data_IF_401056730354
#
_entry.id   IF_401056730354
#
_cell.length_a   1.000
_cell.length_b   1.000
_cell.length_c   1.000
_cell.angle_alpha   90.00
_cell.angle_beta   90.00
_cell.angle_gamma   90.00
#
_symmetry.space_group_name_H-M   'P 1'
#
loop_
_entity.id
_entity.type
_entity.pdbx_description
1 polymer ?
#
# COMPACT_ATOMS: atom_id res chain seq x y z
N UNK A 1 -5.55 -3.10 -34.16
CA UNK A 1 -6.57 -2.52 -32.87
C UNK A 1 -5.00 -1.60 -32.01
N UNK A 2 -5.65 -0.84 -31.97
CA UNK A 2 -4.65 0.93 -31.59
C UNK A 2 -4.63 0.70 -30.30
N UNK A 3 -2.77 0.72 -30.39
CA UNK A 3 -2.44 0.83 -28.62
C UNK A 3 -2.75 2.15 -28.13
N UNK A 4 -2.56 3.54 -28.78
CA UNK A 4 -3.36 4.47 -27.92
C UNK A 4 -4.19 4.21 -27.39
N UNK A 5 -5.70 3.62 -28.07
CA UNK A 5 -7.05 3.67 -27.72
C UNK A 5 -7.23 3.03 -26.67
N UNK A 6 -6.14 1.72 -26.58
CA UNK A 6 -6.33 1.27 -25.58
C UNK A 6 -5.89 1.47 -24.35
N UNK A 7 -4.53 2.25 -24.16
CA UNK A 7 -3.80 3.24 -23.29
C UNK A 7 -4.65 4.36 -22.54
N UNK A 8 -5.80 5.07 -23.39
CA UNK A 8 -6.89 5.73 -23.29
C UNK A 8 -7.74 5.49 -22.59
N UNK A 9 -8.27 3.97 -22.80
CA UNK A 9 -9.13 2.96 -21.77
C UNK A 9 -8.96 2.94 -20.72
N UNK A 10 -7.23 2.54 -20.32
CA UNK A 10 -6.85 2.08 -19.25
C UNK A 10 -6.51 3.21 -18.39
N UNK A 11 -5.98 4.65 -18.73
CA UNK A 11 -6.33 5.78 -18.15
C UNK A 11 -7.41 6.30 -17.64
N UNK A 12 -8.55 5.70 -18.53
CA UNK A 12 -9.88 6.62 -18.02
C UNK A 12 -10.41 5.79 -16.65
N UNK A 13 -10.06 3.97 -16.55
CA UNK A 13 -10.28 3.21 -15.40
C UNK A 13 -9.82 4.30 -14.25
N UNK A 14 -8.54 4.90 -14.04
CA UNK A 14 -7.78 5.44 -12.65
C UNK A 14 -8.09 7.04 -12.83
N UNK A 15 -8.52 7.79 -13.96
CA UNK A 15 -9.34 9.22 -14.00
C UNK A 15 -10.56 9.17 -13.51
N UNK A 16 -11.01 8.86 -12.28
CA UNK A 16 -12.39 8.84 -11.97
C UNK A 16 -11.95 9.28 -10.35
N UNK A 17 -13.12 9.90 -9.57
CA UNK A 17 -12.94 10.63 -8.35
C UNK A 17 -12.71 9.20 -7.42
N UNK A 18 -13.76 8.03 -7.61
CA UNK A 18 -13.61 6.59 -6.70
C UNK A 18 -13.20 5.49 -7.61
N UNK A 19 -11.99 4.90 -7.62
CA UNK A 19 -11.51 4.22 -7.93
C UNK A 19 -12.30 2.38 -7.60
N UNK A 20 -12.23 1.94 -8.36
CA UNK A 20 -12.41 0.34 -8.25
C UNK A 20 -11.24 -0.39 -7.16
N UNK A 21 -11.95 -1.01 -6.47
CA UNK A 21 -11.31 -1.20 -5.42
C UNK A 21 -10.15 -2.53 -5.52
N UNK A 22 -9.76 -3.11 -6.53
CA UNK A 22 -8.85 -4.03 -7.36
C UNK A 22 -7.67 -2.83 -8.14
N UNK A 23 -8.54 -1.76 -8.92
CA UNK A 23 -7.39 -0.64 -9.04
C UNK A 23 -6.88 0.14 -8.10
N UNK A 24 -7.50 0.82 -7.17
CA UNK A 24 -6.80 1.62 -6.29
C UNK A 24 -6.23 1.12 -5.47
N UNK A 25 -5.48 0.09 -5.26
CA UNK A 25 -4.13 -0.73 -5.26
C UNK A 25 -3.13 -0.32 -5.43
N UNK A 26 -2.86 -0.65 -6.81
CA UNK A 26 -1.80 -0.06 -7.99
C UNK A 26 -1.95 1.21 -7.55
N UNK A 27 -2.36 2.01 -7.91
CA UNK A 27 -2.76 3.64 -7.79
C UNK A 27 -1.68 4.54 -6.22
N UNK A 28 -2.26 3.82 -5.72
CA UNK A 28 -1.58 4.25 -3.78
C UNK A 28 -0.49 3.77 -3.67
N UNK A 29 -0.34 2.24 -4.14
CA UNK A 29 1.36 2.14 -4.46
C UNK A 29 2.38 3.02 -5.56
N UNK A 30 2.19 3.16 -6.43
CA UNK A 30 2.55 3.89 -7.02
C UNK A 30 2.78 5.91 -6.66
N UNK A 31 1.41 5.81 -6.17
CA UNK A 31 1.19 7.46 -4.97
C UNK A 31 2.52 7.73 -4.21
N UNK A 32 2.36 6.66 -3.26
CA UNK A 32 3.34 6.06 -1.99
C UNK A 32 4.46 6.11 -2.86
N UNK A 33 5.13 5.42 -4.04
CA UNK A 33 6.20 5.52 -4.47
C UNK A 33 6.79 6.92 -4.65
N UNK A 34 6.02 7.50 -5.58
CA UNK A 34 6.42 9.11 -5.66
C UNK A 34 6.17 9.76 -4.48
N UNK A 35 5.36 9.90 -3.65
CA UNK A 35 5.57 10.31 -2.28
C UNK A 35 6.95 10.10 -1.88
N UNK A 36 7.39 9.32 -1.62
CA UNK A 36 9.21 8.80 -0.91
C UNK A 36 10.10 8.73 -2.15
N UNK A 37 9.99 9.73 -3.09
CA UNK A 37 11.09 9.58 -4.24
C UNK A 37 12.13 8.76 -5.08
N UNK A 38 12.53 9.11 -5.88
CA UNK A 38 13.06 8.30 -6.97
C UNK A 38 14.54 7.24 -5.83
N UNK A 39 14.54 6.82 -4.98
CA UNK A 39 15.35 6.05 -4.60
C UNK A 39 14.40 4.53 -3.97
N UNK A 40 13.03 4.91 -4.57
CA UNK A 40 12.01 3.85 -3.96
C UNK A 40 11.80 3.14 -5.43
N UNK A 41 11.67 2.06 -5.94
CA UNK A 41 11.42 1.02 -6.86
C UNK A 41 9.69 0.11 -6.45
N UNK A 42 9.25 0.36 -7.64
CA UNK A 42 7.99 -0.85 -7.07
C UNK A 42 8.22 -1.94 -7.41
N UNK A 43 8.11 -2.83 -6.72
CA UNK A 43 8.83 -4.68 -6.93
C UNK A 43 7.62 -5.07 -7.14
N UNK A 44 6.39 -5.60 -6.58
CA UNK A 44 5.03 -5.98 -6.15
C UNK A 44 4.82 -6.51 -7.21
N UNK A 45 5.18 -6.12 -8.81
CA UNK A 45 4.49 -6.59 -9.88
C UNK A 45 4.81 -7.94 -10.19
N UNK A 46 5.22 -8.49 -9.76
CA UNK A 46 6.22 -10.26 -10.09
C UNK A 46 6.34 -11.21 -8.64
N UNK A 47 5.06 -10.90 -7.80
CA UNK A 47 4.54 -11.65 -6.67
C UNK A 47 5.54 -11.55 -5.72
N UNK A 48 6.07 -10.43 -6.01
CA UNK A 48 7.54 -10.20 -4.74
C UNK A 48 7.07 -10.03 -2.87
N UNK A 49 7.49 -10.27 -2.18
CA UNK A 49 6.79 -10.13 -0.73
C UNK A 49 6.44 -8.76 -0.24
N UNK A 50 7.10 -7.67 -1.21
CA UNK A 50 6.47 -6.53 -1.09
C UNK A 50 6.20 -5.65 -1.71
N UNK A 51 5.47 -4.22 -1.99
CA UNK A 51 5.19 -3.43 -3.21
C UNK A 51 6.29 -2.43 -3.39
N UNK A 52 6.80 -1.85 -2.14
CA UNK A 52 8.60 -1.11 -2.59
C UNK A 52 9.63 -1.65 -1.74
N UNK A 53 10.38 -1.30 -2.62
CA UNK A 53 12.21 -1.47 -2.13
C UNK A 53 12.54 -0.06 -2.68
N UNK A 54 13.45 0.42 -1.13
CA UNK A 54 14.31 1.49 -1.73
C UNK A 54 15.71 0.61 -1.60
N UNK A 55 16.84 1.66 -2.37
CA UNK A 55 18.16 1.37 -2.96
C UNK A 55 18.94 0.84 -1.83
N UNK A 56 18.71 1.25 -0.43
CA UNK A 56 19.65 0.52 0.40
C UNK A 56 19.25 -0.78 1.06
N UNK A 57 17.86 -1.65 0.59
CA UNK A 57 17.44 -2.76 0.50
C UNK A 57 16.08 -2.59 1.28
N UNK A 58 16.07 -1.55 2.21
CA UNK A 58 14.61 -1.15 3.00
C UNK A 58 12.93 -1.47 2.15
N UNK A 59 12.52 -2.31 3.15
CA UNK A 59 11.26 -3.10 2.08
C UNK A 59 10.47 -2.47 2.68
N UNK A 60 9.12 -2.14 2.06
CA UNK A 60 7.78 -1.48 2.18
C UNK A 60 6.44 -2.18 1.75
N UNK A 61 5.37 -2.89 2.44
CA UNK A 61 4.65 -2.89 2.20
C UNK A 61 3.07 -1.78 2.29
N UNK A 62 2.57 -1.57 0.78
CA UNK A 62 1.23 -0.79 1.07
C UNK A 62 0.30 -1.31 1.57
N UNK A 63 -0.72 -1.08 1.95
CA UNK A 63 -2.19 -1.59 2.16
C UNK A 63 -2.93 -0.02 2.12
N UNK A 64 -4.36 -0.03 1.37
CA UNK A 64 -5.18 0.40 1.44
C UNK A 64 -6.50 0.59 2.07
N UNK A 65 -7.36 1.42 2.15
CA UNK A 65 -9.12 1.18 2.56
C UNK A 65 -9.31 2.47 2.01
N UNK A 66 -10.60 2.57 1.56
CA UNK A 66 -11.55 3.46 1.57
C UNK A 66 -12.69 3.69 1.90
N UNK A 67 -13.35 4.74 2.47
CA UNK A 67 -14.81 4.84 2.76
C UNK A 67 -15.57 4.50 1.52
N UNK A 68 -15.50 5.46 0.46
CA UNK A 68 -15.93 5.63 -0.88
C UNK A 68 -15.74 4.55 -1.63
N UNK A 69 -16.30 3.41 -2.70
CA UNK A 69 -16.37 2.51 -3.46
C UNK A 69 -16.84 2.70 -4.57
N UNK A 70 -17.11 2.03 -5.95
CA UNK A 70 -16.98 2.36 -6.93
C UNK A 70 -18.64 1.95 -7.15
N UNK A 71 -19.06 1.55 -6.04
CA UNK A 71 -21.07 0.83 -5.75
C UNK A 71 -21.40 1.74 -4.99
N UNK A 72 -20.73 2.71 -3.93
CA UNK A 72 -21.03 3.55 -2.89
C UNK A 72 -20.93 3.24 -1.65
N UNK A 73 -21.06 4.18 -0.25
CA UNK A 73 -19.93 3.80 0.54
C UNK A 73 -19.94 2.36 1.64
N UNK A 74 -18.71 2.35 2.24
CA UNK A 74 -18.91 1.30 2.86
C UNK A 74 -19.60 1.68 4.10
N UNK A 75 -20.18 0.17 4.56
CA UNK A 75 -21.06 0.14 5.75
C UNK A 75 -20.16 -0.26 7.26
N UNK A 76 -19.14 -0.73 6.71
CA UNK A 76 -18.04 -1.66 7.37
C UNK A 76 -16.91 -1.07 8.30
N UNK A 77 -16.85 -1.54 9.28
CA UNK A 77 -15.27 -0.51 9.60
C UNK A 77 -13.96 -1.10 8.85
N UNK A 78 -13.26 -0.05 8.62
CA UNK A 78 -12.28 -0.14 7.29
C UNK A 78 -11.30 -1.10 7.93
N UNK A 79 -10.76 -2.13 7.25
CA UNK A 79 -10.45 -3.51 7.82
C UNK A 79 -8.89 -3.20 6.62
N UNK A 80 -8.16 -3.51 6.63
CA UNK A 80 -6.34 -4.24 5.83
C UNK A 80 -5.86 -5.69 6.04
N UNK A 81 -5.20 -5.94 5.13
CA UNK A 81 -4.84 -7.42 5.47
C UNK A 81 -2.97 -7.11 5.62
N UNK A 82 -3.12 -7.98 6.82
CA UNK A 82 -1.99 -8.08 7.01
C UNK A 82 -1.10 -9.80 7.27
N UNK A 83 -1.68 -10.46 6.45
CA UNK A 83 -1.45 -11.63 6.52
C UNK A 83 -0.17 -12.49 5.45
N UNK A 84 1.03 -12.96 6.94
CA UNK A 84 2.15 -12.99 6.32
C UNK A 84 2.24 -13.81 4.84
N UNK A 85 2.53 -13.03 3.84
CA UNK A 85 2.62 -14.60 2.49
C UNK A 85 3.15 -16.12 3.18
N UNK A 86 2.66 -16.93 2.21
CA UNK A 86 3.26 -18.39 2.24
C UNK A 86 4.07 -18.52 1.78
N UNK A 87 4.69 -17.88 0.44
CA UNK A 87 5.35 -18.12 -0.08
C UNK A 87 5.62 -16.51 -0.84
N UNK A 88 7.16 -16.25 -1.85
CA UNK A 88 7.29 -15.23 -2.05
C UNK A 88 8.29 -15.37 -3.64
N UNK A 89 8.74 -14.32 -4.39
CA UNK A 89 9.40 -14.75 -5.77
C UNK A 89 10.48 -13.32 -5.92
N UNK A 90 11.57 -13.16 -5.09
CA UNK A 90 12.73 -12.64 -4.11
C UNK A 90 13.13 -12.12 -5.57
N UNK A 91 13.29 -12.76 -7.23
CA UNK A 91 14.10 -12.47 -8.25
C UNK A 91 12.86 -12.02 -9.29
N UNK A 92 11.22 -12.44 -9.11
CA UNK A 92 9.88 -12.26 -9.27
C UNK A 92 9.75 -13.91 -10.16
N UNK A 93 11.04 -14.86 -10.28
CA UNK A 93 10.71 -16.02 -10.93
C UNK A 93 10.95 -17.56 -10.16
N UNK A 94 11.87 -17.44 -9.19
CA UNK A 94 11.96 -18.23 -8.28
C UNK A 94 10.93 -18.39 -6.83
N UNK A 95 10.18 -19.59 -6.83
CA UNK A 95 9.17 -19.60 -5.42
C UNK A 95 10.40 -19.83 -4.45
N UNK A 96 10.07 -19.21 -3.53
CA UNK A 96 10.82 -18.90 -2.34
C UNK A 96 9.47 -19.19 -1.15
N UNK A 97 9.15 -20.16 -0.10
CA UNK A 97 8.75 -20.68 0.88
C UNK A 97 8.92 -19.75 1.84
N UNK A 98 8.05 -19.13 2.29
CA UNK A 98 8.17 -18.56 4.13
C UNK A 98 8.31 -19.12 4.67
N UNK A 99 9.07 -20.05 5.74
CA UNK A 99 9.37 -21.07 6.74
C UNK A 99 9.27 -20.28 7.93
N UNK A 100 9.25 -18.49 7.84
CA UNK A 100 9.43 -17.98 9.17
C UNK A 100 8.17 -17.24 9.70
N UNK A 101 7.26 -17.72 8.56
CA UNK A 101 5.24 -16.84 9.01
C UNK A 101 5.29 -15.81 9.16
N UNK A 102 6.33 -15.17 8.98
CA UNK A 102 6.67 -13.70 9.26
C UNK A 102 6.58 -12.90 8.23
N UNK A 103 5.85 -11.35 8.37
CA UNK A 103 5.79 -10.62 6.95
C UNK A 103 7.01 -10.45 6.99
N UNK A 104 7.57 -10.39 5.37
CA UNK A 104 8.98 -10.19 5.31
C UNK A 104 8.94 -8.51 4.65
N UNK A 105 8.20 -7.48 4.65
CA UNK A 105 8.27 -6.24 4.73
C UNK A 105 8.87 -5.94 5.80
N UNK A 106 9.87 -4.87 6.06
CA UNK A 106 10.54 -4.20 7.48
C UNK A 106 9.42 -2.78 7.99
N UNK A 107 8.07 -2.07 6.98
CA UNK A 107 7.79 -1.28 7.46
C UNK A 107 6.20 -1.93 6.44
N UNK A 108 5.44 -1.04 6.94
CA UNK A 108 3.59 -0.99 6.91
C UNK A 108 3.45 0.47 6.66
N UNK A 109 3.33 0.81 5.15
CA UNK A 109 2.42 2.20 4.98
C UNK A 109 0.94 1.83 4.70
N UNK A 110 0.12 1.90 5.79
CA UNK A 110 -1.09 2.07 5.31
C UNK A 110 -1.94 3.41 5.12
N UNK A 111 -2.67 3.74 3.89
CA UNK A 111 -3.29 4.18 3.29
C UNK A 111 -4.97 4.52 3.76
N UNK A 112 -5.64 5.60 4.50
CA UNK A 112 -6.37 5.32 4.22
C UNK A 112 -7.13 6.69 3.93
N UNK A 113 -8.79 6.39 2.94
CA UNK A 113 -9.48 7.86 2.11
C UNK A 113 -10.66 7.80 3.01
N UNK A 114 -10.44 8.64 3.46
CA UNK A 114 -11.96 9.02 4.23
C UNK A 114 -13.67 9.25 3.33
N UNK A 115 -12.88 9.77 2.08
CA UNK A 115 -14.21 10.12 0.82
C UNK A 115 -13.65 11.60 0.30
N UNK A 116 -14.43 11.44 -0.66
CA UNK A 116 -13.80 12.57 -2.17
C UNK A 116 -13.08 12.07 -2.59
N UNK A 117 -12.15 12.86 -3.65
CA UNK A 117 -11.48 12.56 -4.73
C UNK A 117 -9.81 11.32 -4.38
N UNK A 118 -10.18 10.75 -4.60
CA UNK A 118 -9.20 8.99 -4.46
C UNK A 118 -7.74 9.58 -5.11
N UNK A 119 -7.52 10.35 -6.12
CA UNK A 119 -6.87 11.22 -7.13
C UNK A 119 -6.18 11.76 -6.58
N UNK A 120 -6.60 12.92 -5.74
CA UNK A 120 -6.02 14.00 -5.13
C UNK A 120 -5.34 13.72 -4.00
N UNK A 121 -3.73 14.03 -4.08
CA UNK A 121 -2.67 12.83 -2.83
C UNK A 121 -2.86 13.75 -1.58
N UNK A 122 -3.48 15.00 -1.26
CA UNK A 122 -3.78 15.34 -0.25
C UNK A 122 -4.77 14.89 0.97
N UNK A 123 -5.69 14.16 0.53
CA UNK A 123 -6.86 13.55 1.10
C UNK A 123 -6.90 12.09 1.29
N UNK A 124 -5.46 11.85 0.88
CA UNK A 124 -5.14 10.37 1.73
C UNK A 124 -4.48 11.00 3.19
N UNK A 125 -4.54 9.67 4.14
CA UNK A 125 -3.86 9.35 5.81
C UNK A 125 -3.21 8.21 5.60
N UNK A 126 -2.17 8.62 6.10
CA UNK A 126 -1.01 7.81 6.15
C UNK A 126 -0.56 7.04 7.75
N UNK A 127 -0.41 5.72 7.84
CA UNK A 127 0.07 5.19 9.20
C UNK A 127 1.22 4.15 9.02
N UNK A 128 2.78 4.77 9.33
CA UNK A 128 3.90 4.02 9.27
C UNK A 128 4.13 3.28 10.75
N UNK A 129 4.44 1.82 10.58
CA UNK A 129 4.33 1.04 11.28
C UNK A 129 5.27 -0.24 10.87
N UNK A 130 6.40 -0.34 11.90
CA UNK A 130 7.22 -1.28 11.15
C UNK A 130 6.50 -2.64 11.75
N UNK A 131 6.79 -4.18 11.04
CA UNK A 131 6.58 -5.30 10.69
C UNK A 131 6.26 -6.10 12.04
N UNK A 132 7.65 -5.99 12.71
CA UNK A 132 7.60 -6.27 14.10
C UNK A 132 6.22 -5.66 15.10
N UNK A 133 5.84 -4.53 15.15
CA UNK A 133 4.95 -3.89 15.98
C UNK A 133 3.71 -4.44 15.48
N UNK A 134 3.11 -5.27 14.47
CA UNK A 134 1.88 -5.68 14.39
C UNK A 134 1.85 -7.15 14.42
N UNK A 135 0.28 -7.19 14.68
CA UNK A 135 -0.08 -8.56 15.87
C UNK A 135 0.78 -10.12 14.96
N UNK A 136 1.16 -10.33 15.62
CA UNK A 136 1.87 -11.71 14.92
C UNK A 136 0.76 -12.76 13.72
N UNK A 137 0.01 -13.04 14.52
CA UNK A 137 -1.18 -14.16 14.77
C UNK A 137 -2.16 -13.84 13.65
N UNK A 138 -2.92 -12.01 13.56
CA UNK A 138 -3.31 -11.74 13.29
C UNK A 138 -3.48 -11.63 11.51
N UNK A 139 -4.34 -12.19 10.57
CA UNK A 139 -4.63 -11.66 9.07
C UNK A 139 -4.71 -10.38 8.64
N UNK A 140 -5.51 -9.64 9.79
CA UNK A 140 -6.06 -8.13 9.13
C UNK A 140 -6.02 -7.51 10.85
N UNK A 141 -6.01 -5.95 10.00
CA UNK A 141 -6.18 -4.89 11.33
C UNK A 141 -7.29 -3.90 10.91
N UNK A 142 -7.70 -3.62 12.02
CA UNK A 142 -8.60 -2.27 11.42
C UNK A 142 -8.03 -1.04 11.80
N UNK A 143 -8.93 0.44 11.32
CA UNK A 143 -8.43 1.12 11.37
C UNK A 143 -8.34 1.89 12.60
N UNK A 144 -9.16 1.60 13.98
CA UNK A 144 -8.86 1.70 14.95
C UNK A 144 -7.69 1.48 15.25
N UNK A 145 -7.08 0.05 15.45
CA UNK A 145 -6.08 -0.74 15.72
C UNK A 145 -4.49 -0.15 15.44
N UNK A 146 -5.12 0.38 14.25
CA UNK A 146 -3.99 1.16 13.43
C UNK A 146 -3.71 2.61 13.90
N UNK A 147 -4.68 3.46 14.63
CA UNK A 147 -4.48 4.31 15.04
C UNK A 147 -4.35 4.64 17.11
N UNK A 148 -4.15 3.17 17.62
CA UNK A 148 -3.51 2.71 18.69
C UNK A 148 -1.61 2.65 18.79
N UNK A 149 -1.28 2.15 17.26
CA UNK A 149 0.23 1.75 16.86
C UNK A 149 0.59 3.11 15.98
N UNK A 150 0.08 4.20 15.27
CA UNK A 150 0.78 4.95 15.06
C UNK A 150 0.11 6.07 14.85
N UNK A 151 0.56 7.47 14.84
CA UNK A 151 0.16 8.79 14.89
C UNK A 151 -0.42 8.68 13.17
N UNK A 152 -1.53 9.42 12.76
CA UNK A 152 -2.05 9.69 11.69
C UNK A 152 -1.24 10.71 10.86
N UNK A 153 -0.92 10.64 9.92
CA UNK A 153 0.25 11.73 9.11
C UNK A 153 -0.45 12.17 7.63
N UNK A 154 -0.10 13.19 7.09
CA UNK A 154 -0.57 13.58 5.76
C UNK A 154 0.17 13.23 4.46
N UNK A 155 0.02 13.17 3.25
CA UNK A 155 1.21 13.01 2.56
C UNK A 155 2.76 13.36 2.43
N UNK A 156 2.63 14.90 2.82
CA UNK A 156 3.68 15.93 2.95
C UNK A 156 4.78 15.17 4.24
N UNK A 157 4.28 14.81 4.61
CA UNK A 157 5.13 14.06 6.02
C UNK A 157 5.52 12.88 5.97
N UNK A 158 4.90 12.50 5.34
CA UNK A 158 5.23 10.67 5.07
C UNK A 158 6.66 10.37 4.39
N UNK A 159 7.21 10.83 3.75
CA UNK A 159 8.87 10.76 3.58
C UNK A 159 9.65 10.59 4.52
N UNK A 160 9.24 12.15 5.27
CA UNK A 160 9.97 12.29 6.70
C UNK A 160 9.73 11.05 7.35
N UNK A 161 8.66 10.65 7.76
CA UNK A 161 8.64 9.84 8.73
C UNK A 161 9.11 8.47 8.46
N UNK A 162 9.04 8.18 7.25
CA UNK A 162 9.64 6.72 6.49
C UNK A 162 11.16 6.79 6.73
N UNK A 163 11.79 8.02 6.99
CA UNK A 163 12.69 7.95 6.85
C UNK A 163 13.52 7.90 8.55
N UNK A 164 12.50 8.50 9.11
CA UNK A 164 12.82 8.72 10.72
C UNK A 164 12.65 6.44 11.24
N UNK A 165 11.86 6.29 10.68
CA UNK A 165 11.68 4.87 11.10
C UNK A 165 12.83 3.82 10.54
N UNK A 166 13.59 4.17 9.42
CA UNK A 166 14.71 3.42 9.05
C UNK A 166 16.31 3.67 9.29
N UNK A 167 16.21 4.69 10.06
CA UNK A 167 17.24 4.99 11.01
C UNK A 167 17.35 4.41 12.08
#
# INVERSE_FOLDING_TARGET
>A
MDKDQILKRVLAMFDVPVLQNNLRGLWVELMVAEILGPDWKQVGNDWAAWDLERSDGLRVEVKQSASAQSWGNSTTSPRFSIAAAKAYYPDGKTYTPNHSGRRLADLYIFAWHEGGDQRIVSEWRFFVIPAEQLPRQQKSIGLKAIRNLAAEIGAADLREKVTQMAA
#
